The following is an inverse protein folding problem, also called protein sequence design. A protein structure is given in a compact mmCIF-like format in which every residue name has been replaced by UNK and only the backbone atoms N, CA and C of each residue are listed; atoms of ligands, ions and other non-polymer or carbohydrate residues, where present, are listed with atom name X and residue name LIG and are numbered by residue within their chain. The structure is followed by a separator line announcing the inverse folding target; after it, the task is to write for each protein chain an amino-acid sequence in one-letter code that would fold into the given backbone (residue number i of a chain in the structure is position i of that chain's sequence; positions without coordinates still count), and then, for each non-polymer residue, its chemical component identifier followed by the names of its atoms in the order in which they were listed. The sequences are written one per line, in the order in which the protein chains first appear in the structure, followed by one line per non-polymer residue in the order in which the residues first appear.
data_IF_952730184384
#
_entry.id   IF_952730184384
#
_cell.length_a   1.000
_cell.length_b   1.000
_cell.length_c   1.000
_cell.angle_alpha   90.00
_cell.angle_beta   90.00
_cell.angle_gamma   90.00
#
_symmetry.space_group_name_H-M   'P 1'
#
loop_
_entity.id
_entity.type
_entity.pdbx_description
1 polymer ?
#
# COMPACT_ATOMS: atom_id res chain seq x y z
N UNK A 1 -2.88 -17.56 9.88
CA UNK A 1 -2.30 -17.07 9.01
C UNK A 1 -1.24 -16.11 9.97
N UNK A 2 -0.11 -15.96 10.15
CA UNK A 2 0.60 -14.90 10.86
C UNK A 2 1.08 -13.52 10.13
N UNK A 3 0.85 -12.59 10.97
CA UNK A 3 1.53 -11.34 10.34
C UNK A 3 2.01 -10.69 11.23
N UNK A 4 3.01 -9.78 11.12
CA UNK A 4 3.89 -8.81 11.86
C UNK A 4 3.58 -7.23 10.99
N UNK A 5 3.56 -6.48 11.67
CA UNK A 5 4.19 -5.02 10.92
C UNK A 5 4.96 -4.44 11.80
N UNK A 6 5.69 -3.68 11.06
CA UNK A 6 6.86 -2.79 11.43
C UNK A 6 6.53 -1.51 10.76
N UNK A 7 7.19 -0.54 11.35
CA UNK A 7 7.33 1.22 11.38
C UNK A 7 8.56 1.47 11.16
N UNK A 8 9.36 2.37 9.73
CA UNK A 8 10.16 3.35 10.27
C UNK A 8 9.92 4.28 9.94
N UNK A 9 10.61 5.37 10.66
CA UNK A 9 10.44 6.87 10.85
C UNK A 9 11.45 6.83 11.26
N UNK A 10 12.31 7.13 9.60
CA UNK A 10 13.74 7.64 10.36
C UNK A 10 13.61 8.70 10.79
N UNK A 11 15.41 9.40 11.27
CA UNK A 11 15.49 10.64 11.27
C UNK A 11 15.53 11.85 10.37
N UNK A 12 14.50 11.38 9.69
CA UNK A 12 14.43 12.52 8.55
C UNK A 12 12.44 12.86 8.24
N UNK A 13 12.19 12.87 9.37
CA UNK A 13 10.53 13.12 9.75
C UNK A 13 10.68 14.25 8.88
N UNK A 14 11.11 15.05 8.37
CA UNK A 14 10.86 16.48 7.78
C UNK A 14 10.96 16.21 6.04
N UNK A 15 10.54 15.65 5.23
CA UNK A 15 10.67 15.10 3.90
C UNK A 15 11.65 14.57 3.65
N UNK A 16 11.67 13.11 4.51
CA UNK A 16 12.39 11.89 4.08
C UNK A 16 11.10 11.09 3.86
N UNK A 17 11.67 9.77 3.29
CA UNK A 17 10.79 8.67 2.86
C UNK A 17 10.44 7.87 4.22
N UNK A 18 9.34 7.70 4.52
CA UNK A 18 8.92 6.65 5.68
C UNK A 18 8.14 5.65 5.04
N UNK A 19 8.47 4.51 6.00
CA UNK A 19 7.92 3.33 5.52
C UNK A 19 7.17 2.27 6.67
N UNK A 20 6.03 1.64 5.95
CA UNK A 20 5.53 0.17 6.62
C UNK A 20 5.60 -0.72 6.33
N UNK A 21 6.01 -2.08 7.00
CA UNK A 21 6.18 -2.91 6.32
C UNK A 21 5.03 -3.97 6.71
N UNK A 22 4.59 -5.29 6.08
CA UNK A 22 4.18 -6.15 6.55
C UNK A 22 4.45 -7.64 5.94
N UNK A 23 4.48 -8.46 6.81
CA UNK A 23 4.73 -9.46 6.88
C UNK A 23 3.76 -10.54 6.91
N UNK A 24 3.33 -11.37 6.14
CA UNK A 24 2.22 -12.56 5.86
C UNK A 24 2.66 -13.57 5.69
N UNK A 25 2.47 -14.34 6.50
CA UNK A 25 3.20 -16.65 6.50
C UNK A 25 1.52 -17.07 6.66
N UNK A 26 1.85 -18.27 6.16
CA UNK A 26 1.09 -19.56 6.84
C UNK A 26 2.02 -20.23 7.86
N UNK A 27 3.46 -19.61 8.04
CA UNK A 27 4.46 -20.07 9.15
C UNK A 27 4.79 -19.30 10.15
N UNK A 28 5.38 -19.63 11.10
CA UNK A 28 5.99 -18.36 12.29
C UNK A 28 6.65 -17.78 11.49
N UNK A 29 6.53 -16.33 11.64
CA UNK A 29 7.55 -15.42 11.28
C UNK A 29 8.79 -15.54 12.81
N UNK A 30 9.95 -15.75 12.03
CA UNK A 30 11.21 -15.59 12.85
C UNK A 30 12.15 -14.42 12.74
N UNK A 31 11.84 -13.78 12.23
CA UNK A 31 12.29 -12.23 11.44
C UNK A 31 11.30 -11.26 11.24
N UNK A 32 11.39 -10.21 11.72
CA UNK A 32 9.99 -8.99 11.86
C UNK A 32 10.46 -7.70 10.82
N UNK A 33 11.50 -8.22 10.26
CA UNK A 33 11.93 -7.02 8.81
C UNK A 33 11.76 -7.62 7.69
N UNK A 34 11.49 -7.14 6.65
CA UNK A 34 11.61 -6.96 4.93
C UNK A 34 12.83 -6.55 4.55
N UNK A 35 13.82 -7.51 4.26
CA UNK A 35 15.08 -7.98 3.46
C UNK A 35 14.38 -7.46 1.93
N UNK A 36 13.99 -8.53 1.14
CA UNK A 36 13.20 -8.31 0.17
C UNK A 36 11.75 -8.63 -0.21
N UNK A 37 11.25 -7.46 -0.28
CA UNK A 37 9.27 -7.44 -0.52
C UNK A 37 9.10 -7.77 -1.69
N UNK A 38 7.65 -8.81 -1.85
CA UNK A 38 7.10 -9.13 -3.03
C UNK A 38 6.33 -8.30 -3.62
N UNK A 39 5.68 -7.08 -2.77
CA UNK A 39 4.88 -6.12 -3.46
C UNK A 39 5.75 -4.29 -2.48
N UNK A 40 5.89 -3.66 -3.59
CA UNK A 40 6.71 -2.88 -3.17
C UNK A 40 5.56 -1.35 -3.20
N UNK A 41 4.57 -0.56 -2.73
CA UNK A 41 3.60 0.44 -2.94
C UNK A 41 4.69 1.95 -2.55
N UNK A 42 4.60 2.73 -3.96
CA UNK A 42 5.59 4.19 -3.35
C UNK A 42 4.69 5.35 -3.92
N UNK A 43 4.49 5.81 -3.12
CA UNK A 43 3.11 7.34 -3.23
C UNK A 43 4.03 8.48 -3.61
N UNK A 44 5.73 8.40 -3.33
CA UNK A 44 6.46 9.44 -4.00
C UNK A 44 8.00 9.02 -4.51
N UNK A 45 8.32 10.15 -5.21
CA UNK A 45 9.54 9.77 -6.03
C UNK A 45 10.77 9.16 -5.00
N UNK A 46 11.04 10.73 -3.80
CA UNK A 46 11.89 9.65 -3.07
C UNK A 46 11.53 8.59 -1.99
N UNK A 47 10.25 8.01 -2.22
CA UNK A 47 9.95 6.85 -1.88
C UNK A 47 10.25 5.40 -2.78
N UNK A 48 10.17 5.64 -4.20
CA UNK A 48 10.04 4.93 -4.75
C UNK A 48 11.82 4.72 -5.26
N UNK A 49 12.84 5.81 -5.19
CA UNK A 49 14.19 5.77 -5.45
C UNK A 49 14.93 5.14 -4.13
N UNK A 50 14.41 5.10 -2.64
CA UNK A 50 15.38 4.60 -1.66
C UNK A 50 14.50 3.33 -1.76
N UNK A 51 13.53 2.66 -2.38
CA UNK A 51 13.30 1.34 -1.55
C UNK A 51 12.84 0.12 -2.47
N UNK A 52 13.25 0.92 -3.74
CA UNK A 52 12.88 -0.74 -5.30
C UNK A 52 14.49 -1.22 -5.27
N UNK A 53 15.35 -1.05 -4.72
CA UNK A 53 16.20 -2.33 -4.40
C UNK A 53 16.07 -3.26 -3.58
N UNK A 54 14.78 -2.75 -3.15
CA UNK A 54 14.15 -4.11 -2.20
C UNK A 54 13.58 -4.99 -2.75
N UNK A 55 13.05 -4.59 -3.98
CA UNK A 55 11.86 -5.33 -4.77
C UNK A 55 12.35 -6.54 -5.32
N UNK A 56 11.70 -7.93 -4.62
CA UNK A 56 11.96 -9.02 -5.63
C UNK A 56 11.92 -8.81 -7.08
N UNK A 57 12.93 -10.04 -7.40
CA UNK A 57 12.67 -9.59 -9.11
C UNK A 57 11.52 -10.08 -9.68
N UNK A 58 11.07 -10.66 -9.16
CA UNK A 58 9.60 -10.95 -9.77
C UNK A 58 8.32 -10.78 -9.03
N UNK A 59 8.51 -9.35 -8.23
CA UNK A 59 7.30 -8.62 -7.37
C UNK A 59 7.30 -7.95 -8.42
N UNK A 60 6.13 -6.94 -7.42
CA UNK A 60 5.08 -5.91 -7.95
C UNK A 60 5.63 -4.66 -7.77
N UNK A 61 5.70 -3.91 -8.11
CA UNK A 61 5.47 -2.41 -8.10
C UNK A 61 4.37 -1.60 -8.45
N UNK A 62 3.79 -1.29 -7.25
CA UNK A 62 2.72 -0.03 -6.93
C UNK A 62 3.64 1.15 -7.36
N UNK A 63 2.67 2.07 -8.08
CA UNK A 63 3.70 3.60 -7.78
C UNK A 63 2.06 4.19 -8.45
N UNK A 64 2.45 5.14 -7.50
CA UNK A 64 1.59 6.41 -7.84
C UNK A 64 1.89 7.38 -9.44
N UNK A 65 0.47 7.66 -10.06
CA UNK A 65 1.19 8.12 -11.17
C UNK A 65 1.74 9.39 -11.56
N UNK A 66 2.48 10.03 -10.41
CA UNK A 66 3.03 10.82 -10.20
C UNK A 66 4.46 10.22 -10.32
N UNK A 67 4.97 9.68 -9.68
CA UNK A 67 6.20 8.72 -10.13
C UNK A 67 6.82 8.00 -10.92
N UNK A 68 8.14 8.67 -11.25
CA UNK A 68 8.50 8.17 -12.99
C UNK A 68 9.83 6.78 -12.16
N UNK A 69 8.89 6.09 -13.06
CA UNK A 69 9.04 4.67 -12.67
C UNK A 69 10.16 4.23 -13.95
N UNK A 70 11.16 2.95 -13.81
CA UNK A 70 12.10 2.78 -15.09
C UNK A 70 11.27 1.83 -15.50
N UNK A 71 10.68 1.42 -16.81
CA UNK A 71 9.87 0.40 -17.31
C UNK A 71 10.62 -0.69 -17.94
N UNK A 72 11.89 -0.53 -17.70
CA UNK A 72 12.73 -1.63 -18.83
C UNK A 72 12.93 -2.86 -17.29
N UNK A 73 12.49 -2.87 -16.40
CA UNK A 73 12.56 -3.56 -15.11
C UNK A 73 12.02 -4.83 -15.46
N UNK A 74 12.27 -5.81 -14.41
CA UNK A 74 11.50 -7.23 -14.61
C UNK A 74 9.98 -7.26 -13.98
N UNK A 75 10.14 -6.75 -13.04
CA UNK A 75 8.90 -7.07 -11.72
C UNK A 75 7.81 -6.47 -12.73
N UNK A 76 6.58 -6.55 -12.04
CA UNK A 76 5.19 -6.10 -12.77
C UNK A 76 4.95 -4.67 -12.24
N UNK A 77 4.24 -3.72 -13.05
CA UNK A 77 4.75 -2.70 -12.61
C UNK A 77 2.73 -2.10 -12.59
N UNK A 78 2.18 -2.05 -11.91
CA UNK A 78 1.27 -1.05 -11.76
C UNK A 78 1.48 0.81 -11.32
N UNK A 79 0.79 1.49 -12.34
CA UNK A 79 1.26 2.76 -12.14
C UNK A 79 -0.50 3.58 -11.66
N UNK A 80 -0.89 4.10 -10.57
CA UNK A 80 -2.11 4.10 -10.42
C UNK A 80 -2.08 5.50 -10.19
N UNK A 81 -3.98 6.24 -10.21
CA UNK A 81 -3.98 7.61 -9.42
C UNK A 81 -4.40 7.70 -8.33
N UNK A 82 -3.42 7.33 -7.33
CA UNK A 82 -3.82 6.64 -5.84
C UNK A 82 -4.34 8.24 -5.16
N UNK A 83 -3.14 9.36 -5.06
CA UNK A 83 -3.47 10.76 -4.97
C UNK A 83 -4.56 11.32 -5.42
N UNK A 84 -4.36 11.32 -6.85
CA UNK A 84 -5.66 11.98 -7.54
C UNK A 84 -7.11 11.45 -7.14
N UNK A 85 -6.74 10.35 -6.69
CA UNK A 85 -8.19 9.24 -6.41
C UNK A 85 -8.97 9.70 -4.87
N UNK A 86 -7.61 9.98 -3.96
CA UNK A 86 -7.96 10.22 -2.63
C UNK A 86 -8.17 11.96 -2.69
N UNK A 87 -7.82 12.54 -3.56
CA UNK A 87 -7.90 14.17 -3.22
C UNK A 87 -9.73 14.31 -4.47
N UNK A 88 -9.83 14.13 -5.35
CA UNK A 88 -10.63 14.29 -6.42
C UNK A 88 -11.93 13.21 -6.28
N UNK A 89 -11.86 12.25 -5.86
CA UNK A 89 -13.33 11.20 -5.56
C UNK A 89 -13.38 11.38 -4.08
N UNK A 90 -12.46 11.33 -3.53
CA UNK A 90 -13.05 11.08 -1.79
C UNK A 90 -12.68 12.64 -1.55
N UNK A 91 -11.82 13.45 -1.63
CA UNK A 91 -12.16 15.09 -1.25
C UNK A 91 -11.10 15.53 -0.54
N UNK A 92 -10.30 14.45 -0.13
CA UNK A 92 -8.95 15.03 0.61
C UNK A 92 -7.99 13.62 0.42
N UNK A 93 -6.80 13.98 0.72
CA UNK A 93 -5.36 13.74 0.47
C UNK A 93 -5.29 13.12 2.08
N UNK A 94 -5.75 12.85 3.00
CA UNK A 94 -5.87 12.75 3.96
C UNK A 94 -6.23 11.02 4.01
N UNK A 95 -6.66 10.32 3.19
CA UNK A 95 -7.24 9.29 3.29
C UNK A 95 -6.62 8.23 1.80
N UNK A 96 -5.28 8.94 1.22
CA UNK A 96 -4.26 8.22 0.05
C UNK A 96 -3.58 6.85 0.84
N UNK A 97 -3.65 6.63 1.95
CA UNK A 97 -3.12 5.47 3.16
C UNK A 97 -4.21 4.47 2.88
N UNK A 98 -5.62 4.81 2.95
CA UNK A 98 -6.59 3.38 2.81
C UNK A 98 -6.84 3.35 1.14
N UNK A 99 -6.84 4.27 0.53
CA UNK A 99 -6.87 4.20 -0.92
C UNK A 99 -5.80 3.06 -1.61
N UNK A 100 -4.17 3.24 -1.08
CA UNK A 100 -3.27 2.14 -0.81
C UNK A 100 -3.89 0.90 -0.04
N UNK A 101 -4.41 0.77 0.89
CA UNK A 101 -5.08 -0.19 1.75
C UNK A 101 -5.73 -0.91 0.63
N UNK A 102 -6.30 -0.44 0.40
CA UNK A 102 -7.25 -0.90 -1.23
C UNK A 102 -6.76 -1.65 -1.91
N UNK A 103 -5.72 -0.50 -2.83
CA UNK A 103 -5.10 -1.14 -3.97
C UNK A 103 -4.22 -2.89 -3.58
N UNK A 104 -3.86 -2.64 -2.46
CA UNK A 104 -2.69 -4.01 -1.82
C UNK A 104 -3.55 -5.21 -1.18
N UNK A 105 -5.43 -4.68 -1.16
CA UNK A 105 -5.71 -5.94 -0.62
C UNK A 105 -5.84 -6.65 -1.79
N UNK A 106 -6.63 -5.83 -3.42
CA UNK A 106 -7.01 -6.40 -4.51
C UNK A 106 -5.59 -7.26 -4.64
N UNK A 107 -4.28 -6.76 -4.60
CA UNK A 107 -3.62 -7.68 -5.20
C UNK A 107 -2.93 -8.88 -4.11
N UNK A 108 -2.79 -9.00 -2.84
CA UNK A 108 -3.17 -9.92 -1.81
C UNK A 108 -3.83 -10.60 -2.55
N UNK A 109 -5.07 -10.60 -2.67
CA UNK A 109 -6.87 -11.59 -2.52
C UNK A 109 -7.90 -11.82 -1.48
N UNK A 110 -8.90 -12.07 -1.68
CA UNK A 110 -9.78 -12.47 -0.63
C UNK A 110 -9.25 -13.69 -0.23
N UNK A 111 -8.24 -14.50 -0.96
CA UNK A 111 -8.24 -15.99 -0.25
C UNK A 111 -7.14 -15.80 0.87
N UNK A 112 -6.42 -14.65 1.29
CA UNK A 112 -5.61 -14.68 2.43
C UNK A 112 -6.52 -13.86 3.22
N UNK A 113 -6.77 -12.56 3.00
CA UNK A 113 -7.88 -11.78 4.09
C UNK A 113 -9.08 -11.24 3.48
N UNK A 114 -9.98 -12.07 4.11
CA UNK A 114 -11.79 -11.69 3.40
C UNK A 114 -11.73 -9.83 3.73
N UNK A 115 -12.15 -9.42 2.58
CA UNK A 115 -13.03 -7.70 2.64
C UNK A 115 -13.70 -7.48 3.73
N UNK A 116 -14.70 -8.39 4.73
CA UNK A 116 -15.25 -8.03 5.72
C UNK A 116 -13.80 -7.92 6.74
N UNK A 117 -12.95 -8.32 7.11
CA UNK A 117 -12.06 -8.44 7.98
C UNK A 117 -10.95 -7.34 8.06
N UNK A 118 -10.89 -6.91 6.50
CA UNK A 118 -10.14 -5.51 6.27
C UNK A 118 -11.13 -4.38 6.11
N UNK A 119 -12.26 -4.49 6.08
CA UNK A 119 -13.22 -3.12 6.09
C UNK A 119 -13.70 -2.79 7.59
N UNK A 120 -13.45 -4.10 8.42
CA UNK A 120 -13.48 -3.49 9.83
C UNK A 120 -12.71 -3.40 10.28
N UNK A 121 -11.56 -3.87 10.40
CA UNK A 121 -10.07 -3.41 10.65
C UNK A 121 -9.64 -1.92 9.68
N UNK A 122 -10.33 -1.65 8.97
CA UNK A 122 -10.11 0.18 8.81
C UNK A 122 -11.18 0.96 9.54
N UNK A 123 -12.46 0.67 9.81
CA UNK A 123 -13.29 0.90 10.80
C UNK A 123 -13.32 1.45 12.42
N UNK A 124 -12.14 0.41 12.46
CA UNK A 124 -11.83 0.48 13.77
C UNK A 124 -10.36 1.66 13.90
N UNK A 125 -10.05 1.95 13.07
CA UNK A 125 -8.70 2.36 13.21
C UNK A 125 -8.76 4.04 13.14
N UNK A 126 -10.14 4.30 12.67
CA UNK A 126 -9.76 5.83 11.65
C UNK A 126 -11.41 6.15 13.09
N UNK A 127 -10.88 7.37 13.29
CA UNK A 127 -11.94 8.30 13.98
C UNK A 127 -13.73 7.71 13.20
N UNK A 128 -14.98 7.87 14.23
CA UNK A 128 -16.03 7.24 13.96
C UNK A 128 -16.45 8.20 13.03
N UNK A 129 -16.62 9.83 12.71
CA UNK A 129 -17.29 10.70 12.06
C UNK A 129 -16.52 10.71 10.34
N UNK A 130 -15.51 9.68 10.26
CA UNK A 130 -14.72 9.79 8.85
C UNK A 130 -14.72 8.00 8.42
N UNK A 131 -15.26 7.13 9.19
CA UNK A 131 -15.76 5.99 8.95
C UNK A 131 -16.08 5.62 7.52
N UNK A 132 -17.17 6.24 6.96
CA UNK A 132 -18.01 5.69 5.14
C UNK A 132 -16.67 6.88 4.44
N UNK A 133 -16.34 7.63 5.02
CA UNK A 133 -15.12 8.54 4.28
C UNK A 133 -14.02 6.92 3.80
N UNK A 134 -13.59 6.77 4.97
CA UNK A 134 -12.34 5.90 4.33
C UNK A 134 -12.81 4.97 4.12
N UNK A 135 -14.15 3.61 4.11
CA UNK A 135 -14.92 2.81 3.35
C UNK A 135 -14.82 3.40 1.48
N UNK A 136 -15.33 4.12 1.38
CA UNK A 136 -14.83 4.63 0.12
C UNK A 136 -13.76 4.41 -0.43
N UNK A 137 -12.80 5.37 0.53
CA UNK A 137 -11.60 5.23 -0.08
C UNK A 137 -10.74 3.85 -0.20
N UNK A 138 -11.29 2.82 0.50
CA UNK A 138 -10.47 1.60 0.77
C UNK A 138 -11.65 1.02 -0.94
N UNK A 139 -13.07 0.97 -0.55
CA UNK A 139 -13.35 0.71 -2.33
C UNK A 139 -12.63 0.98 -3.55
N UNK A 140 -12.63 2.37 -3.85
CA UNK A 140 -11.88 2.95 -4.72
C UNK A 140 -10.56 2.68 -5.32
N UNK A 141 -9.84 2.48 -3.99
CA UNK A 141 -8.44 1.52 -4.12
C UNK A 141 -8.41 0.33 -4.90
N UNK A 142 -9.17 -0.87 -4.46
CA UNK A 142 -9.69 -1.49 -5.20
C UNK A 142 -10.06 -2.04 -6.81
N UNK A 143 -10.95 -0.65 -6.94
CA UNK A 143 -11.29 -0.55 -8.18
C UNK A 143 -10.16 -0.07 -8.78
N UNK A 144 -9.08 0.89 -8.25
CA UNK A 144 -7.68 0.71 -9.38
C UNK A 144 -7.25 -0.01 -9.95
N UNK A 145 -7.21 -1.22 -9.15
CA UNK A 145 -6.75 -2.64 -9.55
C UNK A 145 -7.72 -3.46 -10.59
N UNK A 146 -8.29 -3.75 -10.62
CA UNK A 146 -9.88 -4.42 -11.27
C UNK A 146 -10.04 -3.56 -12.78
N UNK A 147 -9.49 -2.06 -12.78
CA UNK A 147 -10.03 -1.66 -13.85
C UNK A 147 -9.00 -1.24 -14.43
N UNK A 148 -7.91 -2.17 -14.67
CA UNK A 148 -5.91 -1.95 -14.78
C UNK A 148 -6.21 -3.00 -15.56
#
# INVERSE_FOLDING_TARGET
INAIQTQSYGPEARGGASKAEVIISKDEIKYPKVTNCDILLALTQSSYDKYIASLSKNGILVADESVNVNRDALYKIYRLPILDTAQNKIGTHMVSNIVSVGVLYALIGEDVISKDVMMRSVANRVPPVTVDKNMRAFEEGIKLIRNN
#
